data_IF_196977408437
#
_entry.id   IF_196977408437
#
_cell.length_a   1.000
_cell.length_b   1.000
_cell.length_c   1.000
_cell.angle_alpha   90.00
_cell.angle_beta   90.00
_cell.angle_gamma   90.00
#
_symmetry.space_group_name_H-M   'P 1'
#
loop_
_entity.id
_entity.type
_entity.pdbx_description
1 polymer ?
#
# COMPACT_ATOMS: atom_id res chain seq x y z
N UNK A 1 -9.07 1.35 -33.00
CA UNK A 1 -10.14 1.99 -33.61
C UNK A 1 -11.45 2.03 -32.65
N UNK A 2 -11.33 3.55 -32.41
CA UNK A 2 -12.34 4.01 -31.70
C UNK A 2 -13.57 3.63 -32.49
N UNK A 3 -14.11 2.82 -31.63
CA UNK A 3 -16.05 2.31 -31.57
C UNK A 3 -16.80 3.35 -32.09
N UNK A 4 -17.17 3.50 -32.55
CA UNK A 4 -18.29 4.77 -32.67
C UNK A 4 -19.66 3.81 -32.27
N UNK A 5 -20.23 4.76 -31.13
CA UNK A 5 -21.39 4.07 -30.23
C UNK A 5 -22.18 3.91 -31.60
N UNK A 6 -22.86 2.64 -31.85
CA UNK A 6 -23.88 2.18 -32.08
C UNK A 6 -25.26 2.85 -31.36
N UNK A 7 -25.80 3.84 -32.13
CA UNK A 7 -27.20 4.56 -31.48
C UNK A 7 -28.32 3.77 -31.02
N UNK A 8 -28.12 2.46 -31.67
CA UNK A 8 -29.27 0.88 -31.31
C UNK A 8 -29.69 0.99 -30.05
N UNK A 9 -28.72 0.89 -29.09
CA UNK A 9 -28.98 0.83 -27.33
C UNK A 9 -28.47 2.41 -26.72
N UNK A 10 -29.34 3.40 -26.55
CA UNK A 10 -28.98 4.61 -26.02
C UNK A 10 -28.55 4.41 -24.30
N UNK A 11 -29.16 3.49 -24.08
CA UNK A 11 -29.47 3.18 -22.42
C UNK A 11 -28.63 2.13 -21.75
N UNK A 12 -27.62 1.42 -22.46
CA UNK A 12 -26.65 0.19 -22.37
C UNK A 12 -25.37 0.93 -21.25
N UNK A 13 -25.05 0.77 -19.79
CA UNK A 13 -23.89 0.63 -19.24
C UNK A 13 -22.75 0.14 -19.94
N UNK A 14 -21.99 0.99 -20.16
CA UNK A 14 -20.39 0.25 -20.84
C UNK A 14 -19.43 0.31 -19.84
N UNK A 15 -18.62 -0.50 -19.87
CA UNK A 15 -17.58 -1.38 -18.72
C UNK A 15 -16.61 -0.75 -19.40
N UNK A 16 -15.43 0.10 -18.59
CA UNK A 16 -14.25 0.93 -18.97
C UNK A 16 -13.17 0.55 -17.78
N UNK A 17 -13.85 -0.99 -17.39
CA UNK A 17 -12.74 -1.42 -16.24
C UNK A 17 -11.51 -1.92 -16.87
N UNK A 18 -11.37 -2.35 -18.00
CA UNK A 18 -9.95 -3.30 -18.55
C UNK A 18 -9.15 -2.25 -18.96
N UNK A 19 -9.81 -0.80 -19.72
CA UNK A 19 -9.26 0.04 -20.64
C UNK A 19 -8.64 0.86 -19.22
N UNK A 20 -9.25 1.08 -17.77
CA UNK A 20 -9.02 1.61 -16.77
C UNK A 20 -7.57 0.99 -16.25
N UNK A 21 -7.72 -0.31 -16.19
CA UNK A 21 -6.42 -1.20 -15.62
C UNK A 21 -5.13 -1.39 -16.50
N UNK A 22 -5.40 -0.98 -18.11
CA UNK A 22 -4.48 -1.05 -19.13
C UNK A 22 -3.49 0.54 -18.26
N UNK A 23 -4.21 1.21 -18.06
CA UNK A 23 -3.54 2.39 -17.45
C UNK A 23 -2.28 2.32 -16.37
N UNK A 24 -1.19 3.01 -17.01
CA UNK A 24 -0.04 2.17 -15.69
C UNK A 24 -0.18 3.04 -14.39
N UNK A 25 -0.33 2.42 -13.28
CA UNK A 25 -0.14 2.97 -11.82
C UNK A 25 1.02 3.58 -11.84
N UNK A 26 0.99 4.53 -12.11
CA UNK A 26 2.67 5.42 -11.82
C UNK A 26 2.91 6.29 -10.42
N UNK A 27 1.86 6.13 -9.57
CA UNK A 27 2.27 6.63 -8.14
C UNK A 27 2.32 5.61 -7.05
N UNK A 28 3.36 5.64 -5.97
CA UNK A 28 3.63 4.69 -4.72
C UNK A 28 4.64 4.25 -4.94
N UNK A 29 5.14 4.45 -3.70
CA UNK A 29 6.74 3.39 -3.16
C UNK A 29 6.39 2.08 -3.10
N UNK A 30 5.51 1.85 -2.25
CA UNK A 30 4.70 0.90 -1.78
C UNK A 30 4.34 -0.18 -3.04
N UNK A 31 3.80 0.49 -3.76
CA UNK A 31 3.59 -0.77 -4.93
C UNK A 31 4.93 -0.67 -6.03
N UNK A 32 5.72 0.11 -6.38
CA UNK A 32 7.01 -0.65 -6.38
C UNK A 32 8.27 -1.31 -5.77
N UNK A 33 8.13 -1.37 -4.02
CA UNK A 33 8.56 -1.92 -3.33
C UNK A 33 7.52 -3.46 -3.29
N UNK A 34 6.70 -3.52 -3.70
CA UNK A 34 5.91 -5.18 -3.73
C UNK A 34 5.89 -5.42 -2.37
N UNK A 35 5.25 -4.29 -1.62
CA UNK A 35 5.22 -4.51 -0.02
C UNK A 35 4.36 -5.11 0.24
N UNK A 36 2.79 -5.23 -0.95
CA UNK A 36 1.67 -5.47 -0.53
C UNK A 36 1.37 -6.21 -1.84
N UNK A 37 0.74 -7.55 -1.73
CA UNK A 37 -0.01 -8.76 -2.49
C UNK A 37 -1.14 -8.05 -2.90
N UNK A 38 -1.41 -8.24 -4.16
CA UNK A 38 -3.38 -7.76 -4.39
C UNK A 38 -3.84 -9.23 -4.09
N UNK A 39 -4.73 -9.32 -3.92
CA UNK A 39 -5.90 -10.30 -4.08
C UNK A 39 -7.41 -10.22 -4.15
N UNK A 40 -7.95 -10.93 -5.14
CA UNK A 40 -9.43 -10.62 -5.59
C UNK A 40 -10.19 -11.58 -4.67
N UNK A 41 -11.20 -11.06 -3.87
CA UNK A 41 -12.09 -11.64 -3.12
C UNK A 41 -13.13 -11.49 -3.97
N UNK A 42 -14.60 -12.40 -3.79
CA UNK A 42 -15.88 -12.86 -4.25
C UNK A 42 -16.98 -12.07 -3.28
N UNK A 43 -16.48 -11.49 -1.78
CA UNK A 43 -17.20 -11.27 -0.73
C UNK A 43 -17.13 -9.49 -0.20
N UNK A 44 -17.81 -9.28 0.37
CA UNK A 44 -17.61 -7.97 1.06
C UNK A 44 -17.01 -7.84 2.33
N UNK A 45 -16.49 -9.12 2.45
CA UNK A 45 -16.50 -8.82 3.95
C UNK A 45 -14.89 -10.51 3.91
N UNK A 46 -14.10 -10.00 4.56
CA UNK A 46 -12.83 -10.65 4.88
C UNK A 46 -13.07 -11.77 6.18
N UNK A 47 -12.78 -13.06 6.65
CA UNK A 47 -12.91 -13.24 7.43
C UNK A 47 -11.53 -14.23 7.41
N UNK A 48 -11.06 -13.88 8.38
CA UNK A 48 -9.59 -14.62 9.01
C UNK A 48 -9.49 -15.12 10.22
N UNK A 49 -8.87 -16.50 9.72
CA UNK A 49 -8.78 -17.41 11.41
C UNK A 49 -7.56 -17.07 11.99
N UNK A 50 -7.51 -16.44 13.34
CA UNK A 50 -6.02 -16.45 14.15
C UNK A 50 -6.33 -17.80 14.56
N UNK A 51 -5.01 -18.29 14.38
CA UNK A 51 -4.73 -19.63 14.96
C UNK A 51 -3.69 -19.56 15.67
N UNK A 52 -3.82 -19.57 17.40
CA UNK A 52 -2.79 -19.75 18.31
C UNK A 52 -1.88 -21.27 18.33
N UNK A 53 -1.09 -21.41 17.97
CA UNK A 53 -0.27 -22.77 17.93
C UNK A 53 1.29 -22.08 18.64
N UNK A 54 1.08 -22.61 19.92
CA UNK A 54 2.54 -22.72 20.72
C UNK A 54 3.33 -24.03 20.55
N UNK A 55 4.61 -23.91 20.00
CA UNK A 55 5.43 -24.85 19.87
C UNK A 55 6.44 -25.15 20.95
N UNK A 56 5.99 -26.33 21.46
CA UNK A 56 7.03 -27.15 22.52
C UNK A 56 7.90 -27.36 22.16
N UNK A 57 8.98 -27.85 23.08
CA UNK A 57 10.44 -28.40 22.74
C UNK A 57 9.81 -29.96 24.00
N UNK A 58 10.00 -30.99 23.10
CA UNK A 58 9.67 -32.12 23.28
C UNK A 58 11.01 -32.83 24.64
N UNK A 59 10.00 -33.06 26.03
CA UNK A 59 10.89 -33.61 26.71
C UNK A 59 11.20 -34.80 26.44
N UNK A 60 12.57 -35.33 26.72
CA UNK A 60 12.65 -37.20 26.39
C UNK A 60 12.17 -37.42 27.80
N UNK A 61 11.59 -39.17 27.53
CA UNK A 61 11.27 -39.84 28.30
C UNK A 61 11.75 -41.48 28.45
N UNK A 62 11.74 -42.03 30.00
CA UNK A 62 12.17 -43.58 29.60
C UNK A 62 11.46 -44.11 28.31
N UNK A 63 12.17 -45.14 27.51
CA UNK A 63 11.25 -46.47 26.85
C UNK A 63 9.80 -46.87 26.99
N UNK A 64 8.92 -46.28 26.76
CA UNK A 64 7.81 -47.13 27.28
C UNK A 64 6.70 -46.10 27.86
N UNK A 65 7.60 -44.80 28.42
CA UNK A 65 6.40 -43.75 28.83
C UNK A 65 5.76 -42.59 27.37
N UNK A 66 4.77 -42.38 27.85
CA UNK A 66 3.91 -41.15 26.55
C UNK A 66 3.29 -40.48 27.26
N UNK A 67 4.05 -39.07 28.14
CA UNK A 67 3.66 -38.05 28.64
C UNK A 67 3.43 -36.82 27.62
N UNK A 68 4.08 -36.68 26.50
CA UNK A 68 4.01 -35.32 25.91
C UNK A 68 2.94 -35.60 25.03
N UNK A 69 1.80 -34.51 25.25
CA UNK A 69 0.76 -34.55 24.44
C UNK A 69 1.02 -32.76 23.33
N UNK A 70 0.38 -32.96 22.63
CA UNK A 70 -0.09 -31.88 21.81
C UNK A 70 -0.57 -30.64 22.48
N UNK A 71 -0.42 -29.89 22.64
CA UNK A 71 -1.87 -28.56 23.07
C UNK A 71 -2.54 -28.29 21.75
N UNK A 72 -3.83 -28.35 22.62
CA UNK A 72 -5.00 -28.00 21.40
C UNK A 72 -4.58 -26.10 21.23
N UNK A 73 -5.01 -26.13 19.92
CA UNK A 73 -4.60 -24.69 19.20
C UNK A 73 -5.92 -24.02 19.75
N UNK A 74 -6.00 -22.65 20.39
CA UNK A 74 -7.26 -21.76 19.90
C UNK A 74 -7.67 -21.22 18.44
N UNK A 75 -8.70 -21.15 17.81
CA UNK A 75 -9.36 -20.81 16.97
C UNK A 75 -9.95 -19.09 17.19
N UNK A 76 -9.54 -18.07 16.65
CA UNK A 76 -10.31 -16.88 16.66
C UNK A 76 -10.84 -16.45 15.64
N UNK A 77 -12.11 -16.01 15.15
CA UNK A 77 -12.44 -15.86 13.60
C UNK A 77 -13.14 -14.08 13.86
N UNK A 78 -11.82 -13.77 13.24
CA UNK A 78 -12.25 -12.15 12.99
C UNK A 78 -12.50 -11.53 11.56
N UNK A 79 -14.07 -11.02 11.37
CA UNK A 79 -14.82 -10.72 9.86
C UNK A 79 -14.67 -8.80 9.95
N UNK A 80 -13.95 -8.58 8.90
CA UNK A 80 -13.83 -7.05 8.22
C UNK A 80 -14.48 -6.49 7.51
N UNK A 81 -15.06 -5.72 7.41
CA UNK A 81 -16.12 -5.58 6.08
C UNK A 81 -14.95 -4.82 5.05
N UNK A 82 -15.05 -4.89 4.28
CA UNK A 82 -13.91 -3.96 2.77
C UNK A 82 -14.60 -2.72 2.83
N UNK A 83 -14.42 -1.57 3.38
CA UNK A 83 -14.46 -0.07 2.32
C UNK A 83 -14.63 0.04 1.38
N UNK A 84 -15.78 1.07 1.12
CA UNK A 84 -16.17 1.16 -0.13
C UNK A 84 -15.44 2.83 -0.67
N UNK A 85 -15.08 3.12 -2.11
CA UNK A 85 -14.37 4.35 -2.57
C UNK A 85 -15.04 4.61 -3.48
N UNK A 86 -16.25 4.96 -3.69
CA UNK A 86 -16.87 5.84 -5.39
C UNK A 86 -15.80 6.91 -5.59
N UNK A 87 -15.64 7.10 -7.10
CA UNK A 87 -15.27 8.28 -7.60
C UNK A 87 -16.16 8.63 -8.76
N UNK A 88 -16.55 9.65 -8.94
CA UNK A 88 -17.79 9.66 -9.75
C UNK A 88 -17.53 11.54 -10.69
N UNK A 89 -17.56 10.62 -12.49
CA UNK A 89 -16.67 12.25 -13.10
C UNK A 89 -17.62 12.68 -13.84
N UNK A 90 -18.02 13.69 -14.96
CA UNK A 90 -19.21 13.54 -16.16
C UNK A 90 -18.73 14.36 -16.82
N UNK A 91 -18.88 14.09 -18.35
CA UNK A 91 -18.48 14.47 -19.37
C UNK A 91 -19.42 15.37 -20.01
N UNK A 92 -18.97 16.96 -20.37
CA UNK A 92 -20.28 17.59 -20.60
C UNK A 92 -20.78 18.13 -22.22
N UNK A 93 -21.40 18.39 -23.20
CA UNK A 93 -21.18 19.07 -24.32
C UNK A 93 -20.15 20.40 -24.24
N UNK A 94 -19.88 20.88 -23.30
CA UNK A 94 -19.46 22.20 -23.13
C UNK A 94 -17.71 21.55 -22.89
N UNK A 95 -17.30 20.24 -22.92
CA UNK A 95 -16.53 19.88 -22.71
C UNK A 95 -15.37 19.40 -24.26
N UNK A 96 -15.97 19.45 -25.17
CA UNK A 96 -15.61 19.03 -26.56
C UNK A 96 -15.92 20.12 -27.85
N UNK A 97 -17.37 20.70 -26.96
CA UNK A 97 -17.79 21.70 -28.41
C UNK A 97 -16.66 23.06 -28.10
N UNK A 98 -16.49 23.45 -29.76
CA UNK A 98 -15.39 24.20 -29.45
C UNK A 98 -14.13 24.35 -28.97
N UNK A 99 -13.69 23.74 -28.44
CA UNK A 99 -12.22 23.41 -27.62
C UNK A 99 -11.52 22.92 -28.63
N UNK A 100 -9.92 22.80 -28.45
CA UNK A 100 -9.01 22.83 -29.14
C UNK A 100 -8.31 21.56 -28.70
N UNK A 101 -7.43 20.32 -28.96
CA UNK A 101 -7.30 19.28 -28.49
C UNK A 101 -5.88 19.63 -28.06
N UNK A 102 -5.10 19.56 -26.90
CA UNK A 102 -4.33 20.05 -26.18
C UNK A 102 -3.05 19.59 -26.78
N UNK A 103 -2.09 20.48 -26.71
CA UNK A 103 -1.38 20.16 -27.31
C UNK A 103 -0.95 20.51 -29.19
N UNK A 104 -2.00 20.89 -30.09
CA UNK A 104 -2.43 20.97 -31.03
C UNK A 104 -2.49 22.08 -31.43
N UNK A 105 -2.21 22.84 -32.53
CA UNK A 105 -2.90 24.01 -33.23
C UNK A 105 -4.18 24.50 -34.04
N UNK A 106 -4.36 22.98 -34.35
CA UNK A 106 -5.33 23.23 -35.20
C UNK A 106 -6.31 21.67 -35.42
N UNK A 107 -6.56 21.01 -34.43
CA UNK A 107 -7.05 19.87 -34.55
C UNK A 107 -7.77 20.36 -33.15
N UNK A 108 -9.57 19.81 -33.62
CA UNK A 108 -10.39 19.86 -32.61
C UNK A 108 -10.46 18.73 -31.72
N UNK A 109 -11.19 19.03 -30.17
CA UNK A 109 -11.04 18.15 -29.57
C UNK A 109 -11.91 17.05 -29.61
N UNK A 110 -11.45 15.96 -29.61
CA UNK A 110 -12.53 14.62 -29.58
C UNK A 110 -12.82 14.26 -28.47
N UNK A 111 -14.49 13.30 -28.50
CA UNK A 111 -15.00 12.78 -27.17
C UNK A 111 -13.74 11.50 -26.53
N UNK A 112 -13.22 11.21 -27.57
CA UNK A 112 -12.55 9.46 -26.68
C UNK A 112 -11.37 10.62 -26.19
N UNK A 113 -10.63 11.67 -26.55
CA UNK A 113 -9.53 12.23 -26.11
C UNK A 113 -9.74 12.56 -24.29
N UNK A 114 -11.12 13.29 -24.65
CA UNK A 114 -11.48 13.76 -22.90
C UNK A 114 -11.68 12.68 -22.48
N UNK A 115 -12.51 11.58 -22.68
CA UNK A 115 -12.62 10.23 -21.74
C UNK A 115 -11.55 9.80 -21.28
N UNK A 116 -10.50 10.27 -22.26
CA UNK A 116 -8.56 8.97 -21.55
C UNK A 116 -8.39 9.95 -20.40
N UNK A 117 -8.23 11.21 -21.10
CA UNK A 117 -7.47 11.99 -20.00
C UNK A 117 -8.57 12.24 -18.38
N UNK A 118 -9.82 11.80 -18.46
CA UNK A 118 -10.66 11.41 -17.56
C UNK A 118 -10.38 10.30 -16.80
N UNK A 119 -10.23 9.18 -17.53
CA UNK A 119 -10.13 7.97 -17.08
C UNK A 119 -8.37 7.96 -16.31
N UNK A 120 -7.71 8.30 -17.47
CA UNK A 120 -6.12 8.71 -16.21
C UNK A 120 -6.41 9.60 -15.16
N UNK A 121 -7.50 10.54 -14.51
CA UNK A 121 -7.69 10.77 -13.20
C UNK A 121 -7.96 10.15 -12.91
N UNK A 122 -8.79 9.75 -12.84
CA UNK A 122 -9.83 8.48 -12.18
C UNK A 122 -8.47 7.90 -11.62
N UNK A 123 -8.10 6.85 -12.44
CA UNK A 123 -6.86 5.84 -12.38
C UNK A 123 -5.77 6.76 -10.86
N UNK A 124 -5.20 7.27 -11.16
CA UNK A 124 -4.32 8.26 -10.56
C UNK A 124 -5.26 8.45 -9.16
N UNK A 125 -6.03 8.89 -9.28
CA UNK A 125 -7.05 9.24 -7.82
C UNK A 125 -7.23 7.74 -7.36
N UNK A 126 -7.70 6.90 -7.62
CA UNK A 126 -7.77 6.28 -6.70
C UNK A 126 -6.18 5.04 -6.43
N UNK A 127 -5.02 5.13 -7.59
CA UNK A 127 -3.82 4.44 -7.21
C UNK A 127 -3.07 5.44 -5.71
N UNK A 128 -3.19 6.63 -5.69
CA UNK A 128 -2.96 7.54 -4.20
C UNK A 128 -3.71 7.38 -3.02
N UNK A 129 -5.60 6.99 -3.73
CA UNK A 129 -5.34 6.63 -2.07
C UNK A 129 -5.52 4.92 -1.67
N UNK A 130 -5.41 4.72 -2.79
CA UNK A 130 -4.68 3.23 -2.27
C UNK A 130 -3.06 3.28 -1.53
N UNK A 131 -2.38 4.22 -2.20
CA UNK A 131 -0.85 3.64 -1.29
C UNK A 131 -1.03 4.68 -0.08
N UNK A 132 -1.99 5.70 0.04
CA UNK A 132 -2.40 6.98 1.32
C UNK A 132 -2.80 5.49 2.53
N UNK A 133 -3.94 4.61 2.09
CA UNK A 133 -4.32 3.34 2.66
C UNK A 133 -3.28 2.54 2.94
N UNK A 134 -2.41 2.14 2.34
CA UNK A 134 -1.48 1.47 2.38
C UNK A 134 -0.45 1.68 3.45
N UNK A 135 -0.12 2.79 3.49
CA UNK A 135 0.89 3.83 4.14
C UNK A 135 0.11 4.17 5.70
N UNK A 136 -1.14 4.61 5.69
CA UNK A 136 -1.77 3.87 7.06
C UNK A 136 -1.98 2.94 7.85
N UNK A 137 -2.16 1.77 6.98
CA UNK A 137 -1.99 0.75 7.46
C UNK A 137 -0.58 0.26 8.29
N UNK A 138 0.22 0.75 7.53
CA UNK A 138 1.71 0.30 8.14
C UNK A 138 2.19 1.75 9.58
N UNK A 139 2.08 3.02 9.34
CA UNK A 139 2.35 3.78 9.99
C UNK A 139 0.96 3.62 11.38
N UNK A 140 0.05 3.51 11.25
CA UNK A 140 -1.39 3.91 12.68
C UNK A 140 -1.61 2.15 12.91
N UNK A 141 -1.23 1.10 11.62
CA UNK A 141 -1.61 -0.24 11.95
C UNK A 141 -3.76 0.15 12.22
N UNK A 142 -4.21 0.92 11.19
CA UNK A 142 -5.67 0.99 11.12
C UNK A 142 -6.04 0.88 9.65
N UNK A 143 -7.11 0.63 9.14
CA UNK A 143 -7.54 0.69 7.98
C UNK A 143 -7.55 2.26 7.64
N UNK A 144 -7.83 2.41 6.48
CA UNK A 144 -8.15 4.21 5.60
C UNK A 144 -9.61 4.02 5.36
N UNK A 145 -10.61 4.49 6.45
CA UNK A 145 -11.89 4.98 6.23
C UNK A 145 -12.34 5.85 6.89
N UNK A 146 -11.93 7.36 5.93
CA UNK A 146 -12.19 8.32 7.10
C UNK A 146 -13.44 9.01 7.48
N UNK A 147 -14.29 8.72 6.51
CA UNK A 147 -15.77 9.01 7.22
C UNK A 147 -16.55 7.98 8.41
N UNK A 148 -15.04 6.96 9.09
CA UNK A 148 -15.43 5.99 10.08
C UNK A 148 -16.91 4.75 9.72
N UNK A 149 -16.79 4.51 8.58
CA UNK A 149 -17.84 3.59 8.06
C UNK A 149 -17.38 2.05 8.31
N UNK A 150 -16.33 1.75 8.37
CA UNK A 150 -15.20 0.64 9.30
C UNK A 150 -14.21 0.98 9.92
N UNK A 151 -14.27 0.44 11.28
CA UNK A 151 -13.04 0.91 12.33
C UNK A 151 -12.54 -0.10 12.17
N UNK A 152 -10.97 -0.38 12.19
CA UNK A 152 -10.57 -1.53 12.30
C UNK A 152 -8.95 -1.01 12.72
N UNK A 153 -8.80 -1.27 13.83
CA UNK A 153 -6.67 -1.21 14.32
C UNK A 153 -6.55 -2.80 14.20
N UNK A 154 -5.70 -2.97 13.65
CA UNK A 154 -4.84 -4.31 13.74
C UNK A 154 -4.37 -5.04 15.02
N UNK A 155 -3.54 -4.10 15.67
CA UNK A 155 -3.04 -4.22 16.63
C UNK A 155 -3.80 -4.80 17.76
N UNK A 156 -4.86 -3.61 18.14
CA UNK A 156 -6.37 -4.13 19.20
C UNK A 156 -7.05 -5.07 18.63
N UNK A 157 -6.97 -5.37 17.71
CA UNK A 157 -7.78 -6.51 17.03
C UNK A 157 -7.03 -8.11 17.07
N UNK A 158 -5.89 -8.35 16.65
CA UNK A 158 -4.99 -9.19 17.03
C UNK A 158 -4.33 -9.12 18.31
N UNK A 159 -4.70 -8.03 19.53
CA UNK A 159 -4.23 -8.16 20.78
C UNK A 159 -2.48 -8.09 20.96
N UNK A 160 -1.98 -7.04 19.87
CA UNK A 160 -0.46 -7.20 19.87
C UNK A 160 -0.61 -5.54 20.04
N UNK A 161 1.08 -5.50 20.98
CA UNK A 161 1.43 -4.61 21.15
C UNK A 161 2.78 -4.03 19.61
N UNK A 162 2.93 -3.18 19.20
CA UNK A 162 3.57 -2.54 18.22
C UNK A 162 5.32 -1.94 18.95
N UNK A 163 5.90 -2.96 18.46
CA UNK A 163 7.29 -2.51 18.62
C UNK A 163 8.13 -0.98 18.29
N UNK A 164 8.54 -0.71 19.12
CA UNK A 164 9.10 1.00 18.69
C UNK A 164 10.31 0.92 19.38
N UNK A 165 11.20 1.51 18.50
CA UNK A 165 12.56 1.95 19.27
C UNK A 165 12.99 3.50 19.08
N UNK A 166 13.20 4.22 20.25
CA UNK A 166 13.80 5.07 20.06
C UNK A 166 15.47 5.30 19.61
N UNK A 167 15.83 5.96 18.19
CA UNK A 167 17.28 6.63 18.23
C UNK A 167 18.18 7.15 18.38
N UNK A 168 17.42 8.12 19.51
CA UNK A 168 18.30 9.32 20.22
C UNK A 168 19.00 9.99 18.80
N UNK A 169 18.74 10.37 17.84
CA UNK A 169 19.47 10.83 16.76
C UNK A 169 19.46 12.38 16.63
N UNK A 170 19.25 13.29 17.81
CA UNK A 170 20.07 14.17 18.34
C UNK A 170 21.55 14.30 19.04
N UNK A 171 21.45 12.81 19.52
CA UNK A 171 22.90 12.80 20.79
C UNK A 171 24.47 11.99 19.60
N UNK A 172 24.65 12.47 19.83
CA UNK A 172 26.39 11.90 18.73
C UNK A 172 27.14 10.94 18.65
N UNK A 173 26.70 10.66 20.00
CA UNK A 173 26.98 8.93 20.78
C UNK A 173 26.18 7.72 20.02
N UNK A 174 25.11 7.95 19.71
CA UNK A 174 23.68 6.70 19.85
C UNK A 174 24.59 5.84 18.40
N UNK A 175 24.76 4.68 18.67
CA UNK A 175 25.23 3.27 17.87
C UNK A 175 23.55 2.84 17.04
N UNK A 176 23.76 3.57 15.46
CA UNK A 176 22.79 3.90 14.83
C UNK A 176 22.79 2.02 14.60
N UNK A 177 23.78 1.24 14.61
CA UNK A 177 24.01 -0.39 14.08
C UNK A 177 23.10 -1.01 15.32
N UNK A 178 23.17 -0.47 16.47
CA UNK A 178 22.83 -1.34 17.63
C UNK A 178 21.23 -1.43 17.60
N UNK A 179 21.18 -0.30 17.13
CA UNK A 179 19.44 0.00 16.86
C UNK A 179 18.72 -0.66 15.92
N UNK A 180 19.91 -0.82 14.52
CA UNK A 180 19.09 -1.47 13.36
C UNK A 180 18.86 -2.92 13.80
N UNK A 181 20.31 -3.45 14.41
CA UNK A 181 20.75 -5.00 14.81
C UNK A 181 18.86 -5.68 15.53
N UNK A 182 18.55 -4.40 16.75
CA UNK A 182 17.50 -4.86 17.87
C UNK A 182 16.38 -4.92 16.96
N UNK A 183 16.27 -4.32 16.05
CA UNK A 183 15.02 -4.25 14.39
C UNK A 183 15.09 -5.63 14.12
N UNK A 184 16.24 -5.46 13.54
CA UNK A 184 16.34 -7.36 12.99
C UNK A 184 16.36 -8.12 13.41
N UNK A 185 16.67 -8.27 14.45
CA UNK A 185 16.29 -9.35 15.83
C UNK A 185 15.08 -9.34 16.07
N UNK A 186 14.22 -8.32 16.37
CA UNK A 186 12.58 -8.53 16.62
C UNK A 186 11.93 -9.17 15.52
N UNK A 187 12.22 -8.26 14.41
CA UNK A 187 11.36 -9.23 13.14
C UNK A 187 11.73 -10.13 13.22
N UNK A 188 12.70 -10.84 12.83
CA UNK A 188 13.42 -12.17 12.43
C UNK A 188 12.54 -13.09 13.88
N UNK A 189 12.58 -13.04 15.22
CA UNK A 189 11.82 -13.33 16.29
C UNK A 189 10.37 -13.58 15.57
N UNK A 190 9.40 -12.35 15.33
CA UNK A 190 8.04 -12.59 14.67
C UNK A 190 7.90 -13.14 13.34
N UNK A 191 8.92 -13.25 12.44
CA UNK A 191 8.72 -14.04 11.29
C UNK A 191 8.50 -15.72 11.40
N UNK A 192 7.34 -15.92 11.93
CA UNK A 192 7.11 -17.26 12.45
C UNK A 192 6.98 -18.26 11.42
N UNK A 193 6.98 -19.42 11.57
CA UNK A 193 6.92 -21.08 10.06
C UNK A 193 8.60 -20.41 9.11
N UNK A 194 9.62 -20.07 10.02
CA UNK A 194 10.60 -20.44 8.64
C UNK A 194 10.53 -19.55 7.37
N UNK A 195 9.88 -18.96 7.96
CA UNK A 195 9.59 -17.61 5.99
C UNK A 195 10.71 -16.74 6.15
N UNK A 196 11.37 -16.91 4.99
CA UNK A 196 13.23 -16.02 4.43
C UNK A 196 12.37 -14.43 4.35
N UNK A 197 13.27 -13.80 5.19
CA UNK A 197 13.18 -12.57 5.19
C UNK A 197 14.44 -11.62 3.86
N UNK A 198 14.21 -11.73 3.03
CA UNK A 198 14.90 -11.07 1.70
C UNK A 198 15.86 -9.94 2.52
N UNK A 199 15.05 -9.11 2.79
CA UNK A 199 15.72 -8.01 3.77
C UNK A 199 14.91 -7.07 4.24
N UNK A 200 15.51 -5.90 4.91
CA UNK A 200 14.39 -4.99 5.96
C UNK A 200 14.58 -3.77 5.02
N UNK A 201 13.66 -2.97 4.88
CA UNK A 201 13.34 -1.34 4.27
C UNK A 201 13.14 -0.73 5.79
N UNK A 202 13.51 0.59 5.35
CA UNK A 202 12.96 1.64 6.49
C UNK A 202 12.64 2.53 5.34
N UNK A 203 11.40 2.79 5.67
CA UNK A 203 10.43 4.19 5.28
C UNK A 203 10.52 5.33 6.18
N UNK A 204 11.38 6.43 5.87
CA UNK A 204 11.62 7.22 6.35
C UNK A 204 11.15 8.75 6.39
N UNK A 205 10.66 9.76 7.54
CA UNK A 205 10.13 10.58 7.37
C UNK A 205 11.91 11.52 6.78
N UNK A 206 11.54 12.81 6.12
CA UNK A 206 12.66 13.28 5.65
C UNK A 206 13.29 13.73 6.43
N UNK A 207 12.62 13.99 7.60
CA UNK A 207 13.69 14.50 9.14
C UNK A 207 14.46 13.69 9.84
N UNK A 208 13.76 12.29 9.82
CA UNK A 208 14.65 11.16 10.30
C UNK A 208 15.40 11.02 9.40
N UNK A 209 15.54 10.70 8.23
CA UNK A 209 16.23 10.25 7.48
C UNK A 209 17.26 11.37 7.76
N UNK A 210 17.36 12.60 7.67
CA UNK A 210 18.20 13.71 7.57
C UNK A 210 19.10 13.85 9.15
N UNK A 211 18.81 13.71 9.99
CA UNK A 211 19.51 13.32 11.16
C UNK A 211 20.47 12.04 11.36
N UNK A 212 19.54 10.89 10.54
CA UNK A 212 20.30 9.32 10.52
C UNK A 212 21.82 9.78 9.59
N UNK A 213 21.52 10.85 8.68
CA UNK A 213 22.95 10.77 8.03
C UNK A 213 23.79 11.74 8.65
N UNK A 214 23.23 12.37 9.72
CA UNK A 214 23.97 13.85 10.08
C UNK A 214 24.80 12.61 11.46
N UNK A 215 24.21 11.76 11.88
CA UNK A 215 25.37 10.95 12.57
C UNK A 215 26.79 10.33 12.27
N UNK A 216 27.65 11.04 12.88
CA UNK A 216 29.12 10.93 13.10
C UNK A 216 29.53 9.20 11.71
N UNK A 217 29.30 8.18 12.63
CA UNK A 217 29.44 7.08 12.16
C UNK A 217 28.55 6.85 10.49
N UNK A 218 27.34 6.97 10.54
CA UNK A 218 26.77 7.02 9.62
C UNK A 218 26.83 8.24 8.16
N UNK A 219 27.58 9.10 8.66
CA UNK A 219 28.10 10.08 7.84
C UNK A 219 29.18 10.27 6.87
N UNK A 220 29.98 9.46 7.47
CA UNK A 220 31.29 8.35 6.93
C UNK A 220 30.93 7.47 5.91
N UNK A 221 30.09 6.13 6.31
CA UNK A 221 29.36 4.96 5.30
C UNK A 221 28.51 6.36 4.22
N UNK A 222 27.62 6.72 4.59
CA UNK A 222 27.19 7.43 3.18
C UNK A 222 27.73 8.58 2.30
N UNK A 223 29.14 9.08 2.49
CA UNK A 223 29.81 9.56 1.78
C UNK A 223 30.93 8.65 0.90
N UNK A 224 31.34 7.29 1.65
CA UNK A 224 31.76 5.96 0.44
C UNK A 224 30.45 5.52 -0.54
N UNK A 225 29.21 5.60 -0.26
CA UNK A 225 28.00 5.10 -0.42
C UNK A 225 27.49 5.82 -1.41
N UNK A 226 27.65 7.26 -1.45
CA UNK A 226 27.42 7.65 -2.38
C UNK A 226 28.33 8.08 -3.59
N UNK A 227 29.59 7.76 -3.30
CA UNK A 227 31.25 7.66 -4.47
C UNK A 227 30.98 6.20 -5.20
N UNK A 228 30.21 5.62 -4.74
CA UNK A 228 30.41 3.91 -5.22
C UNK A 228 28.86 3.70 -6.59
N UNK A 229 28.22 4.77 -6.25
CA UNK A 229 26.93 4.53 -6.96
C UNK A 229 27.36 5.13 -8.21
N UNK A 230 26.64 4.39 -8.97
CA UNK A 230 26.99 4.65 -10.89
C UNK A 230 26.04 5.89 -10.73
N UNK A 231 26.55 6.71 -11.52
CA UNK A 231 26.31 7.75 -12.03
C UNK A 231 24.70 7.85 -12.84
N UNK A 232 24.75 6.62 -13.18
CA UNK A 232 24.00 6.00 -14.57
C UNK A 232 22.43 5.55 -13.75
N UNK A 233 22.53 5.12 -12.19
CA UNK A 233 20.86 4.87 -11.32
C UNK A 233 20.75 6.53 -10.96
N UNK A 234 21.54 7.50 -10.77
CA UNK A 234 20.42 9.45 -10.56
C UNK A 234 19.83 9.82 -11.63
N UNK A 235 20.37 8.84 -13.22
CA UNK A 235 19.85 9.77 -14.02
C UNK A 235 18.80 8.92 -14.63
N UNK A 236 18.32 7.58 -14.52
CA UNK A 236 17.29 7.10 -14.87
C UNK A 236 16.11 6.64 -14.36
N UNK A 237 15.49 7.86 -13.35
CA UNK A 237 14.05 7.90 -13.39
C UNK A 237 13.70 7.30 -11.91
N UNK A 238 14.01 6.46 -11.10
CA UNK A 238 13.83 6.41 -9.73
C UNK A 238 14.57 7.30 -8.59
N UNK A 239 15.68 8.35 -9.00
CA UNK A 239 16.41 9.23 -7.96
C UNK A 239 15.13 10.14 -7.70
N UNK A 240 13.87 10.30 -7.19
CA UNK A 240 13.16 10.85 -6.46
C UNK A 240 13.17 10.73 -4.95
N UNK A 241 14.01 9.47 -4.45
CA UNK A 241 13.83 8.87 -3.41
C UNK A 241 15.77 8.81 -3.22
N UNK A 242 15.85 9.30 -1.93
CA UNK A 242 17.47 9.21 -1.30
C UNK A 242 17.17 7.77 -0.59
N UNK A 243 18.06 7.14 -0.89
CA UNK A 243 17.97 5.52 -0.21
C UNK A 243 19.51 5.49 0.60
N UNK A 244 19.86 4.81 1.05
CA UNK A 244 20.88 4.05 1.52
C UNK A 244 21.08 2.96 2.88
N UNK A 245 22.02 1.98 1.82
CA UNK A 245 22.00 0.96 2.96
C UNK A 245 22.88 0.83 4.22
N UNK A 246 22.54 0.65 5.30
CA UNK A 246 23.46 0.99 6.41
C UNK A 246 22.97 -0.46 6.99
N UNK A 247 23.88 -0.96 7.79
CA UNK A 247 23.69 -2.48 9.07
C UNK A 247 22.73 -3.33 8.68
N UNK A 248 22.76 -3.42 7.47
CA UNK A 248 21.50 -4.57 6.75
C UNK A 248 20.36 -4.18 6.66
N UNK A 249 20.08 -3.00 6.43
CA UNK A 249 18.80 -2.08 6.61
C UNK A 249 18.69 -0.91 5.68
N UNK A 250 17.66 -0.90 4.53
CA UNK A 250 18.03 -0.01 3.36
C UNK A 250 17.03 1.13 3.80
N UNK A 251 17.35 2.03 3.58
CA UNK A 251 16.37 2.72 4.70
C UNK A 251 16.06 4.06 3.44
N UNK A 252 15.11 4.41 3.12
CA UNK A 252 14.38 4.99 1.71
C UNK A 252 13.81 6.48 2.69
N UNK A 253 14.40 7.71 2.18
CA UNK A 253 13.38 8.91 2.48
C UNK A 253 12.00 8.91 1.60
N UNK A 254 10.84 9.08 2.35
CA UNK A 254 9.69 8.96 1.60
C UNK A 254 9.29 10.27 2.11
N UNK A 255 8.75 10.57 0.78
CA UNK A 255 8.17 12.13 0.73
C UNK A 255 6.61 12.42 0.52
N UNK A 256 6.04 11.13 0.06
CA UNK A 256 4.59 11.16 -0.23
C UNK A 256 3.82 12.50 0.79
N UNK A 257 2.84 12.81 0.37
CA UNK A 257 1.86 13.55 1.20
C UNK A 257 0.57 13.78 0.61
N UNK A 258 -0.41 13.89 1.46
CA UNK A 258 -1.58 14.08 0.86
C UNK A 258 -2.42 15.51 1.60
N UNK A 259 -2.71 16.42 0.76
CA UNK A 259 -3.02 17.67 1.05
C UNK A 259 -2.31 18.45 2.19
N UNK A 260 -0.99 18.25 1.67
CA UNK A 260 0.30 18.52 2.13
C UNK A 260 0.37 18.23 3.44
N UNK A 261 -0.48 17.36 4.05
CA UNK A 261 -0.04 16.57 4.97
C UNK A 261 0.88 15.37 4.89
N UNK A 262 2.29 15.07 5.49
CA UNK A 262 3.43 13.69 4.80
C UNK A 262 2.07 12.55 5.64
N UNK A 263 2.90 11.33 4.94
CA UNK A 263 2.18 9.90 4.93
C UNK A 263 2.51 9.44 6.07
N UNK A 264 4.39 10.13 6.16
CA UNK A 264 4.89 9.73 7.41
C UNK A 264 5.40 10.59 8.30
N UNK A 265 5.21 10.60 9.75
CA UNK A 265 5.15 11.30 10.93
C UNK A 265 6.28 12.20 11.10
N UNK A 266 6.74 13.15 11.28
CA UNK A 266 8.14 13.91 11.13
C UNK A 266 8.98 12.94 12.32
N UNK A 267 9.99 13.18 12.13
CA UNK A 267 11.04 11.99 13.06
C UNK A 267 10.61 10.14 13.25
N UNK A 268 9.58 10.23 12.19
CA UNK A 268 9.35 8.90 11.98
C UNK A 268 10.05 7.70 11.01
N UNK A 269 10.58 6.48 11.21
CA UNK A 269 10.65 5.72 10.18
C UNK A 269 10.18 4.15 10.23
N UNK A 270 9.45 3.74 9.43
CA UNK A 270 8.61 2.32 9.48
C UNK A 270 9.70 1.46 8.94
N UNK A 271 9.99 0.54 9.70
CA UNK A 271 11.03 -0.82 9.18
C UNK A 271 10.04 -2.22 8.96
N UNK A 272 10.10 -2.52 8.06
CA UNK A 272 9.34 -4.07 7.49
C UNK A 272 10.56 -4.55 6.46
N UNK A 273 9.92 -5.66 6.95
CA UNK A 273 10.42 -7.26 5.60
C UNK A 273 10.11 -7.47 5.07
N UNK A 274 11.04 -7.38 3.74
CA UNK A 274 10.64 -7.63 2.79
C UNK A 274 10.94 -8.98 2.05
N UNK A 275 9.93 -9.42 0.99
CA UNK A 275 9.86 -11.02 0.35
C UNK A 275 9.15 -12.44 1.09
N UNK A 276 8.27 -12.01 2.28
CA UNK A 276 7.87 -12.69 3.36
C UNK A 276 6.38 -12.72 2.30
N UNK A 277 6.09 -13.96 1.98
CA UNK A 277 5.06 -14.16 1.53
C UNK A 277 3.33 -13.87 2.32
N UNK A 278 2.24 -13.45 1.97
CA UNK A 278 1.21 -13.39 3.15
C UNK A 278 1.00 -12.65 3.95
N UNK A 279 2.09 -11.81 4.21
CA UNK A 279 2.41 -10.71 5.51
C UNK A 279 1.50 -9.88 5.04
N UNK A 280 1.59 -8.65 4.18
CA UNK A 280 1.06 -8.01 4.29
C UNK A 280 -0.04 -8.02 2.51
N UNK A 281 -1.63 -7.69 2.83
CA UNK A 281 -2.21 -8.31 1.36
C UNK A 281 -2.83 -7.14 1.23
N UNK A 282 -3.48 -6.86 0.32
CA UNK A 282 -4.70 -5.97 -0.54
C UNK A 282 -5.39 -7.01 -0.44
N UNK A 283 -6.79 -7.19 -0.28
CA UNK A 283 -7.91 -7.52 -0.47
C UNK A 283 -9.06 -6.73 -1.89
N UNK A 284 -9.49 -6.77 -2.46
CA UNK A 284 -10.31 -5.89 -3.92
C UNK A 284 -11.87 -6.95 -3.92
N UNK A 285 -12.73 -5.96 -3.35
CA UNK A 285 -14.06 -6.57 -3.30
C UNK A 285 -14.71 -6.63 -4.60
N UNK A 286 -15.60 -6.94 -5.02
CA UNK A 286 -16.57 -6.70 -6.68
C UNK A 286 -16.98 -5.45 -6.68
N UNK A 287 -17.19 -4.55 -7.71
CA UNK A 287 -18.00 -3.53 -7.78
C UNK A 287 -19.32 -3.91 -7.49
N UNK A 288 -20.18 -3.09 -6.98
CA UNK A 288 -21.34 -3.05 -6.51
C UNK A 288 -22.38 -2.90 -7.60
N UNK A 289 -22.28 -3.59 -8.04
CA UNK A 289 -23.23 -3.73 -9.74
C UNK A 289 -23.33 -5.15 -9.87
N UNK A 290 -24.80 -5.80 -10.21
CA UNK A 290 -25.28 -6.96 -10.38
C UNK A 290 -25.02 -7.70 -11.30
N UNK A 291 -23.71 -7.20 -12.32
CA UNK A 291 -23.09 -8.14 -13.34
C UNK A 291 -21.67 -8.72 -12.57
N UNK A 292 -21.54 -7.51 -11.58
CA UNK A 292 -20.07 -8.19 -10.90
C UNK A 292 -20.45 -9.33 -9.52
N UNK A 293 -21.56 -9.58 -9.11
CA UNK A 293 -22.25 -10.35 -7.92
C UNK A 293 -21.44 -11.48 -8.46
N UNK A 294 -20.74 -12.05 -7.32
CA UNK A 294 -20.24 -13.69 -6.64
C UNK A 294 -18.90 -13.38 -7.96
N UNK A 295 -18.25 -12.71 -8.55
CA UNK A 295 -17.21 -11.96 -9.27
C UNK A 295 -15.79 -11.80 -8.39
N UNK A 296 -14.68 -12.51 -8.86
CA UNK A 296 -13.64 -11.76 -8.05
C UNK A 296 -13.70 -10.44 -7.90
N UNK A 297 -13.01 -9.85 -6.78
CA UNK A 297 -12.29 -8.02 -7.02
C UNK A 297 -11.63 -7.64 -7.75
N UNK A 298 -11.50 -6.86 -8.48
CA UNK A 298 -10.32 -5.70 -9.44
C UNK A 298 -9.93 -4.47 -8.46
N UNK A 299 -8.90 -4.12 -8.60
CA UNK A 299 -8.44 -2.80 -7.84
C UNK A 299 -8.89 -1.72 -8.69
N UNK A 300 -10.06 -1.21 -9.71
CA UNK A 300 -10.76 -0.42 -9.66
C UNK A 300 -11.80 -0.99 -10.89
N UNK A 301 -12.91 -0.18 -10.64
CA UNK A 301 -13.66 -0.52 -11.84
C UNK A 301 -14.25 0.87 -12.38
N UNK A 302 -14.74 1.24 -14.12
CA UNK A 302 -15.55 2.58 -14.48
C UNK A 302 -16.56 1.96 -15.10
N UNK A 303 -17.59 2.73 -15.18
CA UNK A 303 -18.63 2.19 -15.91
C UNK A 303 -18.90 3.55 -16.46
N UNK A 304 -19.53 3.59 -17.63
CA UNK A 304 -19.96 4.36 -18.51
C UNK A 304 -21.33 4.82 -18.51
N UNK A 305 -21.91 5.64 -18.59
CA UNK A 305 -23.66 5.95 -19.05
C UNK A 305 -24.04 7.02 -19.23
N UNK A 306 -24.80 6.96 -20.09
CA UNK A 306 -25.39 8.79 -20.57
C UNK A 306 -26.16 9.08 -19.47
N UNK A 307 -25.98 10.28 -18.88
CA UNK A 307 -26.77 11.40 -17.69
C UNK A 307 -28.72 11.24 -18.39
N UNK A 308 -29.20 11.96 -17.67
CA UNK A 308 -30.39 12.54 -17.78
C UNK A 308 -30.72 13.14 -18.88
N UNK A 309 -31.31 12.86 -19.71
CA UNK A 309 -31.99 14.00 -20.96
C UNK A 309 -30.24 13.96 -21.91
N UNK A 310 -29.55 13.12 -22.02
CA UNK A 310 -28.28 13.03 -23.26
C UNK A 310 -27.47 14.95 -22.95
N UNK A 311 -27.62 15.28 -21.83
CA UNK A 311 -27.18 16.51 -21.33
C UNK A 311 -25.48 16.50 -20.74
N UNK A 312 -25.09 15.14 -20.29
CA UNK A 312 -23.96 14.31 -19.83
C UNK A 312 -23.43 12.97 -20.30
N UNK A 313 -22.37 12.66 -19.43
CA UNK A 313 -21.85 11.10 -19.79
C UNK A 313 -21.39 11.10 -18.03
N UNK A 314 -21.93 10.05 -17.43
CA UNK A 314 -21.38 10.05 -16.36
C UNK A 314 -20.69 8.43 -16.40
N UNK A 315 -19.17 9.26 -16.03
CA UNK A 315 -18.28 8.08 -15.73
C UNK A 315 -18.84 7.90 -14.11
N UNK A 316 -18.74 7.04 -13.80
CA UNK A 316 -18.95 5.96 -12.70
C UNK A 316 -17.87 5.59 -11.99
N UNK A 317 -17.07 5.69 -11.45
CA UNK A 317 -15.78 4.53 -10.83
C UNK A 317 -15.84 4.49 -9.23
N UNK A 318 -15.39 2.54 -9.19
CA UNK A 318 -15.32 2.55 -7.62
C UNK A 318 -14.08 1.47 -7.57
N UNK A 319 -13.50 1.86 -6.15
CA UNK A 319 -12.69 1.07 -5.49
C UNK A 319 -12.93 0.56 -4.43
N UNK A 320 -12.67 -0.98 -4.25
CA UNK A 320 -13.53 -1.50 -2.56
C UNK A 320 -12.28 -2.37 -2.35
N UNK A 321 -11.49 -1.72 -1.53
CA UNK A 321 -10.18 -2.45 -0.95
C UNK A 321 -9.95 -2.31 0.94
N UNK A 322 -9.19 -3.28 1.35
CA UNK A 322 -8.80 -3.49 2.53
C UNK A 322 -7.26 -3.66 2.87
N UNK A 323 -6.40 -2.83 2.95
CA UNK A 323 -5.27 -3.59 3.22
C UNK A 323 -4.97 -4.25 5.14
N UNK A 324 -4.47 -5.51 4.74
CA UNK A 324 -4.47 -6.56 5.95
C UNK A 324 -2.90 -6.28 6.26
N UNK A 325 -2.81 -5.91 7.18
CA UNK A 325 -1.33 -6.40 8.33
C UNK A 325 -1.35 -7.83 9.03
N UNK A 326 -1.60 -9.16 7.97
CA UNK A 326 -1.68 -10.04 8.95
C UNK A 326 -0.96 -10.65 10.19
N UNK A 327 0.52 -9.94 10.26
CA UNK A 327 1.36 -9.95 11.09
C UNK A 327 1.68 -8.44 11.68
N UNK A 328 0.54 -7.59 12.39
CA UNK A 328 1.33 -6.13 12.72
C UNK A 328 2.67 -6.73 13.95
N UNK A 329 2.82 -7.02 14.38
CA UNK A 329 3.97 -7.63 15.02
C UNK A 329 5.51 -7.26 14.31
N UNK A 330 5.83 -7.54 13.33
CA UNK A 330 6.84 -7.38 12.17
C UNK A 330 7.10 -5.92 11.56
N UNK A 331 6.21 -5.09 12.11
CA UNK A 331 6.23 -3.80 11.60
C UNK A 331 6.52 -2.84 13.34
N UNK A 332 7.93 -2.77 12.97
CA UNK A 332 8.52 -1.52 13.83
C UNK A 332 8.90 -0.41 13.54
N UNK A 333 8.41 0.32 14.58
CA UNK A 333 8.20 1.76 14.34
C UNK A 333 9.74 2.27 15.18
N UNK A 334 10.82 3.08 14.08
CA UNK A 334 11.49 3.77 14.70
C UNK A 334 11.02 5.41 14.86
N UNK A 335 11.69 5.88 15.90
CA UNK A 335 11.44 7.44 16.35
C UNK A 335 12.69 8.12 16.70
N UNK A 336 12.33 9.40 16.88
CA UNK A 336 13.85 10.10 17.53
C UNK A 336 12.93 10.87 18.38
N UNK A 337 13.21 11.11 19.39
CA UNK A 337 12.79 11.96 20.87
C UNK A 337 13.37 12.91 20.60
N UNK A 338 14.82 13.42 20.33
CA UNK A 338 15.38 14.52 20.50
C UNK A 338 15.76 14.75 19.14
#
# INVERSE_FOLDING_TARGET
MATVRSFDKPFELVDYTEELLIIPNTWGLLNELGVFEADGVAQHTITVEKIDQSLALLTDRVRGERNNMNKDYTRELHSFAIPHFPLDDYIKPEDVQGKRAYGSASAEEQLGMVRGRKLETIRRNHSVTLEAARMQAITAGTIYAPNNTVSVDWYASFGITRKEVDFLLGTGTTDVIAKGEEIIADIQDNVLNGDIVTGIVALCSPEFFSKLIAQAGVKEAYKYYASTQDPSRQRLGSGLYREFDHGGIRYIEYRGKYNGTPLIPADDAYFLPLGVNDMFKTYFSPANKFSFVNTNGEEAYVFEYPGDRDEEIVLQSESNFINMLRRPQVVVRGYTSN
#
